data_IF_059346615857
#
_entry.id   IF_059346615857
#
_cell.length_a   1.000
_cell.length_b   1.000
_cell.length_c   1.000
_cell.angle_alpha   90.00
_cell.angle_beta   90.00
_cell.angle_gamma   90.00
#
_symmetry.space_group_name_H-M   'P 1'
#
loop_
_entity.id
_entity.type
_entity.pdbx_description
1 polymer ?
#
# COMPACT_ATOMS: atom_id res chain seq x y z
N UNK A 1 -34.43 -70.04 5.94
CA UNK A 1 -33.29 -68.92 6.45
C UNK A 1 -32.80 -68.57 4.82
N UNK A 2 -32.96 -67.35 4.31
CA UNK A 2 -31.25 -66.08 4.36
C UNK A 2 -30.80 -66.30 3.39
N UNK A 3 -30.65 -65.63 2.78
CA UNK A 3 -30.25 -64.12 2.62
C UNK A 3 -29.88 -63.46 1.20
N UNK A 4 -30.66 -62.27 0.82
CA UNK A 4 -30.55 -61.64 -0.21
C UNK A 4 -29.45 -60.89 -0.34
N UNK A 5 -28.52 -60.79 -1.44
CA UNK A 5 -27.54 -59.82 -1.76
C UNK A 5 -27.87 -59.01 -2.89
N UNK A 6 -28.33 -58.06 -3.43
CA UNK A 6 -28.11 -56.94 -4.51
C UNK A 6 -26.85 -56.20 -4.26
N UNK A 7 -26.27 -55.94 -5.50
CA UNK A 7 -25.39 -55.04 -5.99
C UNK A 7 -25.79 -54.50 -7.41
N UNK A 8 -26.84 -53.13 -7.87
CA UNK A 8 -26.08 -52.24 -8.12
C UNK A 8 -25.23 -51.57 -9.17
N UNK A 9 -25.57 -51.07 -10.06
CA UNK A 9 -25.08 -50.23 -11.17
C UNK A 9 -24.96 -48.83 -10.74
N UNK A 10 -23.71 -48.85 -11.22
CA UNK A 10 -23.18 -47.43 -11.24
C UNK A 10 -23.19 -46.51 -12.60
N UNK A 11 -24.22 -46.05 -12.39
CA UNK A 11 -23.93 -44.55 -13.10
C UNK A 11 -23.21 -43.67 -12.89
N UNK A 12 -21.92 -43.12 -13.81
CA UNK A 12 -21.34 -42.50 -13.44
C UNK A 12 -21.64 -40.65 -14.26
N UNK A 13 -22.31 -40.14 -13.51
CA UNK A 13 -22.37 -38.45 -13.66
C UNK A 13 -21.04 -38.08 -13.66
N UNK A 14 -20.25 -37.31 -14.60
CA UNK A 14 -19.34 -36.39 -14.45
C UNK A 14 -20.18 -34.60 -14.72
N UNK A 15 -19.71 -34.24 -13.43
CA UNK A 15 -20.46 -33.10 -13.53
C UNK A 15 -19.03 -32.04 -13.50
N UNK A 16 -18.73 -31.70 -15.04
CA UNK A 16 -17.50 -30.61 -15.33
C UNK A 16 -18.09 -29.12 -14.70
N UNK A 17 -17.86 -29.11 -13.88
CA UNK A 17 -17.68 -27.56 -13.09
C UNK A 17 -17.01 -26.60 -13.98
N UNK A 18 -17.27 -25.88 -14.90
CA UNK A 18 -16.77 -24.89 -15.44
C UNK A 18 -16.43 -24.02 -14.64
N UNK A 19 -15.08 -23.21 -13.76
CA UNK A 19 -15.34 -22.32 -13.56
C UNK A 19 -15.42 -21.30 -14.44
N UNK A 20 -16.59 -20.78 -14.40
CA UNK A 20 -15.70 -19.23 -15.13
C UNK A 20 -15.44 -18.14 -14.24
N UNK A 21 -13.83 -18.23 -14.60
CA UNK A 21 -13.39 -17.26 -14.23
C UNK A 21 -13.43 -16.10 -14.74
N UNK A 22 -14.66 -14.86 -13.56
CA UNK A 22 -14.63 -13.25 -14.13
C UNK A 22 -13.51 -12.89 -14.20
N UNK A 23 -13.02 -13.14 -15.53
CA UNK A 23 -11.74 -11.96 -15.72
C UNK A 23 -12.13 -10.25 -14.94
N UNK A 24 -12.33 -10.15 -13.87
CA UNK A 24 -12.31 -8.34 -13.31
C UNK A 24 -11.40 -7.92 -14.26
N UNK A 25 -11.81 -6.99 -15.22
CA UNK A 25 -11.36 -5.90 -15.95
C UNK A 25 -11.10 -5.14 -14.89
N UNK A 26 -10.23 -5.09 -13.72
CA UNK A 26 -10.01 -3.42 -12.92
C UNK A 26 -8.93 -2.99 -13.25
N UNK A 27 -9.26 -1.67 -13.62
CA UNK A 27 -8.31 -0.82 -13.56
C UNK A 27 -7.20 -1.01 -12.23
N UNK A 28 -6.00 -0.89 -12.81
CA UNK A 28 -4.84 -1.23 -11.90
C UNK A 28 -5.14 0.03 -10.47
N UNK A 29 -5.31 -0.23 -9.24
CA UNK A 29 -5.74 0.97 -8.67
C UNK A 29 -4.40 1.99 -8.44
N UNK A 30 -4.51 3.15 -8.28
CA UNK A 30 -3.73 4.37 -7.69
C UNK A 30 -3.49 5.02 -7.42
N UNK A 31 -2.57 5.11 -6.87
CA UNK A 31 -1.70 5.72 -5.39
C UNK A 31 -1.27 6.96 -5.94
N UNK A 32 -1.86 8.33 -5.06
CA UNK A 32 -1.02 9.64 -5.44
C UNK A 32 -0.35 9.73 -3.99
N UNK A 33 1.07 9.83 -4.63
CA UNK A 33 2.09 10.36 -3.57
C UNK A 33 2.04 12.36 -3.56
N UNK A 34 1.50 12.63 -2.45
CA UNK A 34 1.39 14.00 -2.45
C UNK A 34 2.15 14.66 -1.92
N UNK A 35 3.28 15.63 -2.82
CA UNK A 35 4.78 15.53 -2.40
C UNK A 35 4.98 17.23 -3.32
N UNK A 36 5.43 18.09 -2.43
CA UNK A 36 6.38 19.23 -2.78
C UNK A 36 7.29 19.31 -3.08
N UNK A 37 7.84 18.79 -4.12
CA UNK A 37 9.14 18.69 -4.47
C UNK A 37 10.56 19.55 -4.35
N UNK A 38 10.18 20.81 -3.93
CA UNK A 38 10.86 22.00 -3.46
C UNK A 38 11.33 21.75 -1.98
N UNK A 39 11.20 21.00 -0.84
CA UNK A 39 11.19 21.15 0.00
C UNK A 39 10.97 19.59 0.83
N UNK A 40 11.06 18.71 0.21
CA UNK A 40 10.97 17.28 0.91
C UNK A 40 11.70 16.61 -0.40
N UNK A 41 12.16 17.09 -1.38
CA UNK A 41 12.47 15.98 -2.18
C UNK A 41 13.42 14.41 -2.26
N UNK A 42 14.20 14.62 -1.36
CA UNK A 42 14.74 12.97 -1.20
C UNK A 42 13.66 12.08 -0.09
N UNK A 43 12.76 12.90 0.72
CA UNK A 43 12.01 12.24 1.46
C UNK A 43 10.76 11.26 0.47
N UNK A 44 10.44 12.15 -0.34
CA UNK A 44 9.28 11.90 -1.26
C UNK A 44 10.10 10.88 -2.17
N UNK A 45 11.24 10.93 -2.66
CA UNK A 45 12.00 9.77 -3.57
C UNK A 45 11.80 8.40 -2.48
N UNK A 46 12.22 8.60 -1.66
CA UNK A 46 12.53 7.31 -0.27
C UNK A 46 10.66 6.58 -0.03
N UNK A 47 9.62 7.67 0.11
CA UNK A 47 8.33 7.21 0.26
C UNK A 47 7.58 7.14 -1.06
N UNK A 48 8.27 7.26 -2.29
CA UNK A 48 7.41 6.64 -3.41
C UNK A 48 8.35 5.05 -3.63
N UNK A 49 9.43 4.65 -3.04
CA UNK A 49 10.32 3.39 -3.01
C UNK A 49 9.16 2.31 -2.03
N UNK A 50 8.83 2.98 -1.07
CA UNK A 50 8.72 2.52 0.12
C UNK A 50 7.32 2.21 -0.43
N UNK A 51 6.23 2.80 -0.68
CA UNK A 51 5.05 2.88 -1.02
C UNK A 51 5.01 1.66 -2.57
N UNK A 52 5.85 1.77 -3.29
CA UNK A 52 6.38 0.83 -4.88
C UNK A 52 6.54 -0.63 -4.07
N UNK A 53 7.35 -0.54 -3.08
CA UNK A 53 7.52 -2.16 -2.59
C UNK A 53 6.34 -2.75 -1.55
N UNK A 54 5.63 -1.82 -0.62
CA UNK A 54 4.55 -2.16 0.02
C UNK A 54 3.49 -2.62 -1.07
N UNK A 55 3.14 -1.90 -1.64
CA UNK A 55 1.79 -1.61 -2.78
C UNK A 55 2.07 -2.30 -4.30
N UNK A 56 2.98 -3.33 -4.12
CA UNK A 56 3.79 -4.00 -5.83
C UNK A 56 2.11 -3.86 -6.80
N UNK A 57 1.18 -3.76 -6.26
CA UNK A 57 -0.16 -4.07 -7.21
C UNK A 57 -0.51 -3.16 -7.90
N UNK A 58 -0.62 -1.29 -7.75
CA UNK A 58 -0.75 -0.38 -7.31
C UNK A 58 0.38 0.22 -8.44
N UNK A 59 -0.43 1.31 -9.10
CA UNK A 59 0.32 2.16 -9.84
C UNK A 59 0.67 3.61 -9.12
N UNK A 60 1.67 3.97 -8.84
CA UNK A 60 2.17 4.88 -8.02
C UNK A 60 2.14 6.03 -8.90
N UNK A 61 1.98 7.69 -8.90
CA UNK A 61 2.10 8.71 -8.78
C UNK A 61 3.32 9.59 -7.68
N UNK A 62 3.71 10.54 -8.14
CA UNK A 62 4.34 11.82 -7.20
C UNK A 62 3.60 13.15 -7.57
N UNK A 63 3.00 13.70 -6.80
CA UNK A 63 2.60 15.11 -7.45
C UNK A 63 2.58 16.15 -6.50
N UNK A 64 2.76 17.43 -6.77
CA UNK A 64 2.27 18.64 -5.80
C UNK A 64 0.65 18.94 -5.98
N UNK A 65 -0.10 18.37 -6.71
CA UNK A 65 -1.33 18.89 -7.27
C UNK A 65 -2.31 17.70 -6.89
N UNK A 66 -3.07 17.85 -5.84
CA UNK A 66 -4.22 16.98 -5.34
C UNK A 66 -5.47 17.12 -7.01
N UNK A 67 -4.82 16.36 -7.71
CA UNK A 67 -6.03 16.20 -8.85
C UNK A 67 -6.96 15.06 -8.95
N UNK A 68 -7.55 15.21 -9.45
CA UNK A 68 -8.93 13.93 -9.73
C UNK A 68 -8.80 12.58 -10.05
N UNK A 69 -8.80 11.63 -9.46
CA UNK A 69 -8.99 10.18 -10.38
C UNK A 69 -8.21 9.37 -9.48
N UNK A 70 -7.19 9.68 -8.51
CA UNK A 70 -6.44 8.59 -7.61
C UNK A 70 -7.56 7.58 -6.95
N UNK A 71 -7.09 6.72 -6.28
CA UNK A 71 -7.66 5.25 -5.52
C UNK A 71 -7.51 6.00 -3.94
N UNK A 72 -6.67 5.78 -3.84
CA UNK A 72 -5.53 6.58 -3.17
C UNK A 72 -4.49 8.03 -2.71
N UNK A 73 -4.66 8.71 -2.24
CA UNK A 73 -3.85 9.88 -1.73
C UNK A 73 -3.33 9.53 -0.46
N UNK A 74 -2.00 9.50 -0.58
CA UNK A 74 -1.17 9.83 0.82
C UNK A 74 -0.04 10.84 0.88
N UNK A 75 -0.18 11.70 2.10
CA UNK A 75 0.42 12.78 2.47
C UNK A 75 1.76 12.67 3.62
N UNK A 76 2.36 13.15 3.75
CA UNK A 76 3.83 13.38 4.57
C UNK A 76 3.58 14.55 5.21
N UNK A 77 3.10 14.45 6.87
CA UNK A 77 3.19 15.70 7.60
C UNK A 77 4.06 15.87 8.38
N UNK A 78 5.01 16.66 8.82
CA UNK A 78 6.42 16.88 8.96
C UNK A 78 5.81 17.21 10.53
N UNK A 79 6.40 16.74 11.22
CA UNK A 79 6.10 17.20 12.97
C UNK A 79 8.00 17.56 13.22
N UNK A 80 8.51 17.17 13.07
CA UNK A 80 10.08 17.96 13.59
C UNK A 80 11.38 17.50 12.29
N UNK A 81 12.01 18.44 12.05
CA UNK A 81 13.28 18.69 11.00
C UNK A 81 14.37 19.64 11.39
N UNK A 82 15.74 18.27 12.14
CA UNK A 82 16.57 19.62 12.22
C UNK A 82 18.34 18.68 11.53
N UNK A 83 19.16 18.83 11.68
CA UNK A 83 20.12 18.20 10.76
C UNK A 83 20.43 16.63 10.84
N UNK A 84 20.40 16.05 12.21
CA UNK A 84 20.20 14.65 12.62
C UNK A 84 19.06 14.54 12.89
N UNK A 85 17.86 14.97 12.62
CA UNK A 85 16.57 14.43 13.02
C UNK A 85 15.72 14.33 12.46
N UNK A 86 14.38 14.07 11.93
CA UNK A 86 13.12 14.23 11.17
C UNK A 86 11.91 13.04 12.02
N UNK A 87 11.25 13.93 12.15
CA UNK A 87 9.73 13.31 12.30
C UNK A 87 8.65 13.45 12.03
N UNK A 88 7.32 12.75 11.71
CA UNK A 88 6.20 13.26 11.06
C UNK A 88 5.52 11.83 11.07
N UNK A 89 4.37 11.63 10.47
CA UNK A 89 3.37 10.50 10.18
C UNK A 89 3.04 10.84 8.59
N UNK A 90 2.23 10.03 8.35
CA UNK A 90 1.44 9.70 7.31
C UNK A 90 -0.11 10.01 7.31
N UNK A 91 -0.75 11.11 6.18
CA UNK A 91 -2.45 10.89 6.49
C UNK A 91 -2.46 10.40 5.11
N UNK A 92 -3.60 9.81 5.22
CA UNK A 92 -4.12 9.34 3.90
C UNK A 92 -5.56 9.36 3.56
N UNK A 93 -6.24 9.33 2.45
CA UNK A 93 -7.94 9.56 1.75
C UNK A 93 -7.84 8.56 0.74
N UNK A 94 -8.73 7.76 0.68
CA UNK A 94 -9.39 6.53 0.12
C UNK A 94 -10.54 6.90 -0.95
N UNK A 95 -10.68 6.79 -1.69
CA UNK A 95 -11.32 7.54 -3.05
C UNK A 95 -13.12 6.77 -2.46
N UNK A 96 -13.14 6.05 -1.77
CA UNK A 96 -14.47 5.35 -0.90
C UNK A 96 -14.92 6.14 0.41
N UNK A 97 -13.95 7.52 0.79
CA UNK A 97 -14.31 8.63 1.44
C UNK A 97 -13.70 8.25 2.97
N UNK A 98 -12.79 6.86 2.82
CA UNK A 98 -12.54 7.39 4.24
C UNK A 98 -10.89 7.82 4.45
N UNK A 99 -10.37 8.13 5.84
CA UNK A 99 -9.49 8.76 5.97
C UNK A 99 -9.10 8.08 7.25
N UNK A 100 -7.28 8.27 7.25
CA UNK A 100 -6.88 7.90 8.16
C UNK A 100 -5.50 7.91 8.70
N UNK A 101 -4.62 8.32 9.67
CA UNK A 101 -3.85 8.89 9.97
C UNK A 101 -2.85 8.01 11.11
N UNK A 102 -1.55 8.06 10.26
CA UNK A 102 -0.22 7.11 10.64
C UNK A 102 -0.18 7.37 12.35
N UNK A 103 1.19 6.74 12.95
CA UNK A 103 1.45 7.58 13.89
C UNK A 103 2.62 8.40 13.71
N UNK A 104 3.23 8.94 14.70
CA UNK A 104 4.01 9.77 14.90
C UNK A 104 5.31 9.09 14.23
N UNK A 105 6.30 8.88 13.47
CA UNK A 105 7.55 7.85 13.56
C UNK A 105 9.21 9.21 13.61
N UNK A 106 10.02 8.71 14.08
CA UNK A 106 10.87 9.65 15.00
C UNK A 106 12.32 9.00 14.33
N UNK A 107 13.35 9.73 13.68
CA UNK A 107 14.07 8.84 13.41
C UNK A 107 15.43 10.11 13.22
N UNK A 108 16.48 9.44 14.06
CA UNK A 108 17.61 10.49 14.24
C UNK A 108 19.14 9.68 13.74
N UNK A 109 20.13 10.30 13.50
CA UNK A 109 21.43 9.48 13.45
C UNK A 109 22.27 10.12 14.61
N UNK A 110 22.88 9.91 15.28
CA UNK A 110 23.62 10.35 16.54
C UNK A 110 24.52 11.05 16.19
N UNK A 111 25.58 10.82 15.37
CA UNK A 111 27.68 11.26 14.94
C UNK A 111 27.28 11.78 13.90
N UNK A 112 26.04 11.84 12.83
CA UNK A 112 26.66 12.82 11.79
C UNK A 112 24.58 13.38 10.99
N UNK A 113 24.93 13.76 10.02
CA UNK A 113 23.81 14.53 9.38
C UNK A 113 23.13 13.48 8.44
N UNK A 114 21.67 13.79 8.37
CA UNK A 114 20.38 12.70 7.95
C UNK A 114 21.33 13.14 6.53
N UNK A 115 21.71 11.98 5.78
CA UNK A 115 21.55 11.37 4.77
C UNK A 115 20.39 11.25 3.71
N UNK A 116 20.20 10.94 2.29
CA UNK A 116 19.34 10.68 1.90
C UNK A 116 18.98 9.46 2.02
N UNK A 117 20.00 8.52 2.21
CA UNK A 117 20.05 6.73 2.35
C UNK A 117 19.56 6.19 3.60
N UNK A 118 19.56 7.65 4.41
CA UNK A 118 18.66 7.19 6.05
C UNK A 118 17.34 7.73 5.83
N UNK A 119 17.00 8.09 4.76
CA UNK A 119 15.23 8.04 4.50
C UNK A 119 14.49 7.21 3.82
N UNK A 120 15.59 5.93 3.64
CA UNK A 120 14.90 5.01 3.25
C UNK A 120 14.28 3.99 4.07
N UNK A 121 14.98 3.83 5.54
CA UNK A 121 14.51 3.12 6.48
C UNK A 121 13.59 3.63 7.17
N UNK A 122 13.39 5.02 7.44
CA UNK A 122 12.30 6.02 7.88
C UNK A 122 11.13 5.74 7.24
N UNK A 123 11.27 6.46 5.82
CA UNK A 123 9.88 6.41 4.81
C UNK A 123 9.32 4.38 4.86
N UNK A 124 10.12 3.56 4.59
CA UNK A 124 9.46 2.36 4.77
C UNK A 124 8.32 2.08 5.95
N UNK A 125 8.98 2.36 7.23
CA UNK A 125 8.83 2.69 8.65
C UNK A 125 7.00 3.51 8.89
N UNK A 126 7.38 4.24 8.34
CA UNK A 126 5.74 5.65 7.45
C UNK A 126 4.83 4.25 7.12
N UNK A 127 5.04 3.99 5.63
CA UNK A 127 4.59 3.27 5.27
C UNK A 127 3.28 1.84 6.01
N UNK A 128 4.82 1.19 6.86
CA UNK A 128 4.02 -0.09 7.41
C UNK A 128 3.57 0.30 8.63
N UNK A 129 3.89 1.68 9.19
CA UNK A 129 2.83 1.92 10.34
C UNK A 129 1.82 2.35 9.99
N UNK A 130 1.26 2.92 8.75
CA UNK A 130 -0.13 3.70 8.63
C UNK A 130 -1.16 3.56 8.28
N UNK A 131 -0.76 2.18 8.53
CA UNK A 131 -2.31 0.99 7.69
C UNK A 131 -3.34 1.79 6.81
N UNK A 132 -2.37 1.83 5.50
CA UNK A 132 -2.84 1.87 3.99
C UNK A 132 -4.06 1.18 3.81
N UNK A 133 -5.11 1.44 3.30
CA UNK A 133 -5.89 0.50 2.60
C UNK A 133 -5.46 0.04 1.59
N UNK A 134 -5.36 -1.50 2.05
CA UNK A 134 -5.26 -2.05 0.97
C UNK A 134 -6.50 -2.89 -0.06
#
# INVERSE_FOLDING_TARGET
>A
MSIIKKLAKLFGVAMLLSSGASAMSGSVPHVLLHCDAKQQAPLCAALAQALTAELPQHRLTVSADVGGGADLIVRYVEKHREADWQSGYLTWHSDDGRDGVGPVIEYSVMDRLLEPKDLVPFALQLVRSSELPL
#
